data_IF_083665280134
#
_entry.id   IF_083665280134
#
_cell.length_a   1.000
_cell.length_b   1.000
_cell.length_c   1.000
_cell.angle_alpha   90.00
_cell.angle_beta   90.00
_cell.angle_gamma   90.00
#
_symmetry.space_group_name_H-M   'P 1'
#
loop_
_entity.id
_entity.type
_entity.pdbx_description
1 polymer ?
#
# COMPACT_ATOMS: atom_id res chain seq x y z
N UNK A 1 -5.87 -6.58 -12.65
CA UNK A 1 -6.99 -6.47 -12.41
C UNK A 1 -6.95 -6.33 -10.83
N UNK A 2 -8.39 -5.75 -10.31
CA UNK A 2 -8.27 -5.65 -8.72
C UNK A 2 -9.72 -5.84 -9.01
N UNK A 3 -9.85 -6.91 -7.24
CA UNK A 3 -11.37 -7.87 -7.18
C UNK A 3 -12.24 -6.57 -6.61
N UNK A 4 -12.02 -5.16 -5.95
CA UNK A 4 -12.83 -4.37 -5.53
C UNK A 4 -13.12 -3.85 -7.07
N UNK A 5 -13.31 -3.85 -8.12
CA UNK A 5 -13.61 -3.20 -9.18
C UNK A 5 -14.80 -4.33 -10.33
N UNK A 6 -15.31 -5.19 -9.64
CA UNK A 6 -16.14 -6.11 -9.83
C UNK A 6 -17.23 -5.71 -10.50
N UNK A 7 -18.13 -4.37 -9.37
CA UNK A 7 -19.32 -3.44 -10.02
C UNK A 7 -19.01 -2.77 -11.39
N UNK A 8 -17.21 -2.03 -11.20
CA UNK A 8 -17.08 -1.44 -13.02
C UNK A 8 -17.12 -2.23 -13.73
N UNK A 9 -16.62 -3.66 -13.35
CA UNK A 9 -16.48 -4.43 -14.66
C UNK A 9 -18.08 -4.84 -15.24
N UNK A 10 -18.86 -5.22 -14.31
CA UNK A 10 -20.34 -5.22 -14.71
C UNK A 10 -20.87 -4.12 -15.23
N UNK A 11 -20.74 -3.67 -14.98
CA UNK A 11 -21.69 -2.09 -15.55
C UNK A 11 -20.80 -1.97 -17.11
N UNK A 12 -19.74 -2.31 -16.97
CA UNK A 12 -18.98 -2.32 -18.33
C UNK A 12 -18.97 -3.19 -19.51
N UNK A 13 -19.04 -3.78 -19.27
CA UNK A 13 -20.26 -5.77 -19.57
C UNK A 13 -21.52 -5.49 -20.35
N UNK A 14 -22.75 -4.72 -19.14
CA UNK A 14 -24.12 -4.36 -19.73
C UNK A 14 -23.94 -3.31 -21.14
N UNK A 15 -23.15 -2.26 -20.67
CA UNK A 15 -23.35 -1.11 -21.36
C UNK A 15 -22.54 -0.76 -22.95
N UNK A 16 -21.75 -1.57 -23.02
CA UNK A 16 -20.94 -2.14 -24.20
C UNK A 16 -21.21 -3.32 -24.77
N UNK A 17 -21.15 -3.23 -26.28
CA UNK A 17 -21.93 -4.29 -27.11
C UNK A 17 -20.38 -5.29 -27.04
N UNK A 18 -18.98 -4.33 -27.19
CA UNK A 18 -17.45 -5.44 -27.33
C UNK A 18 -16.73 -4.28 -26.40
N UNK A 19 -15.67 -5.53 -25.35
CA UNK A 19 -14.85 -4.23 -24.77
C UNK A 19 -13.20 -4.98 -25.14
N UNK A 20 -12.53 -4.51 -26.07
CA UNK A 20 -11.19 -4.59 -26.45
C UNK A 20 -10.01 -4.06 -25.29
N UNK A 21 -9.57 -4.84 -24.34
CA UNK A 21 -8.23 -4.83 -23.95
C UNK A 21 -7.14 -4.96 -23.98
N UNK A 22 -5.99 -4.26 -24.48
CA UNK A 22 -4.32 -4.68 -24.96
C UNK A 22 -3.67 -4.45 -23.54
N UNK A 23 -3.08 -5.50 -23.04
CA UNK A 23 -2.35 -5.17 -21.66
C UNK A 23 -1.16 -4.82 -22.04
N UNK A 24 -0.21 -3.71 -21.63
CA UNK A 24 1.16 -3.38 -22.14
C UNK A 24 2.20 -3.63 -21.05
N UNK A 25 1.81 -4.37 -19.68
CA UNK A 25 2.64 -4.67 -19.19
C UNK A 25 3.24 -3.25 -18.25
N UNK A 26 4.37 -3.55 -17.74
CA UNK A 26 5.60 -2.47 -17.39
C UNK A 26 4.89 -2.46 -16.25
N UNK A 27 4.48 -2.92 -14.89
CA UNK A 27 4.61 -2.65 -13.32
C UNK A 27 5.69 -2.36 -12.98
N UNK A 28 6.40 -1.66 -12.25
CA UNK A 28 7.42 -1.71 -12.01
C UNK A 28 7.42 -1.53 -10.42
N UNK A 29 6.12 -2.16 -9.43
CA UNK A 29 5.96 -2.31 -8.62
C UNK A 29 6.24 -4.20 -7.98
N UNK A 30 6.52 -4.55 -8.89
CA UNK A 30 6.59 -5.80 -9.18
C UNK A 30 7.89 -6.28 -8.44
N UNK A 31 8.46 -7.02 -7.98
CA UNK A 31 9.60 -7.96 -7.70
C UNK A 31 9.82 -9.63 -8.27
N UNK A 32 11.15 -9.58 -8.01
CA UNK A 32 11.49 -10.91 -8.62
C UNK A 32 11.50 -11.30 -10.09
N UNK A 33 11.27 -12.74 -10.67
CA UNK A 33 10.62 -12.76 -11.78
C UNK A 33 9.75 -12.19 -12.05
N UNK A 34 8.70 -11.86 -11.52
CA UNK A 34 7.42 -11.07 -12.74
C UNK A 34 7.97 -9.78 -12.63
N UNK A 35 8.77 -8.94 -11.76
CA UNK A 35 9.66 -7.90 -12.11
C UNK A 35 10.40 -7.74 -13.68
N UNK A 36 10.68 -8.72 -14.13
CA UNK A 36 11.49 -9.11 -15.16
C UNK A 36 10.92 -9.61 -16.41
N UNK A 37 9.42 -9.67 -16.26
CA UNK A 37 8.54 -10.30 -17.08
C UNK A 37 7.59 -9.01 -17.94
N UNK A 38 7.27 -8.05 -16.80
CA UNK A 38 6.82 -6.97 -16.91
C UNK A 38 7.85 -5.82 -17.44
N UNK A 39 9.30 -6.12 -17.30
CA UNK A 39 10.29 -5.02 -17.99
C UNK A 39 9.60 -3.29 -17.88
N UNK A 40 9.96 -2.90 -19.04
CA UNK A 40 9.92 -1.67 -19.20
C UNK A 40 8.44 -1.26 -19.64
N UNK A 41 8.10 0.07 -19.02
CA UNK A 41 7.30 0.76 -18.94
C UNK A 41 6.81 1.32 -20.85
N UNK A 42 5.68 1.61 -21.15
CA UNK A 42 5.77 2.44 -22.81
C UNK A 42 5.80 3.88 -22.07
N UNK A 43 5.21 4.41 -21.34
CA UNK A 43 5.66 5.65 -20.86
C UNK A 43 7.12 6.26 -20.21
N UNK A 44 8.37 5.12 -20.00
CA UNK A 44 9.33 5.39 -19.60
C UNK A 44 9.76 5.35 -18.20
N UNK A 45 11.04 6.15 -17.60
CA UNK A 45 11.05 6.10 -16.12
C UNK A 45 10.13 6.98 -15.62
N UNK A 46 10.09 6.87 -14.68
CA UNK A 46 8.89 7.39 -13.22
C UNK A 46 7.22 6.57 -13.47
N UNK A 47 7.10 5.75 -14.53
CA UNK A 47 5.64 5.41 -14.70
C UNK A 47 6.02 3.87 -13.60
N UNK A 48 5.01 3.53 -12.77
CA UNK A 48 5.27 2.24 -11.54
C UNK A 48 3.82 1.41 -12.27
N UNK A 49 2.98 2.09 -12.63
CA UNK A 49 1.90 0.82 -12.78
C UNK A 49 1.74 0.47 -14.40
N UNK A 50 1.12 -0.68 -14.36
CA UNK A 50 1.39 -1.41 -15.75
C UNK A 50 -0.18 -0.38 -16.78
N UNK A 51 0.37 -0.56 -17.80
CA UNK A 51 -0.72 0.13 -18.68
C UNK A 51 -1.36 -1.34 -19.77
N UNK A 52 -2.78 -0.67 -19.80
CA UNK A 52 -3.62 -1.03 -20.72
C UNK A 52 -4.17 0.07 -21.54
N UNK A 53 -4.47 -0.46 -23.04
CA UNK A 53 -5.06 0.23 -23.85
C UNK A 53 -6.33 -0.62 -23.82
N UNK A 54 -7.92 0.41 -23.64
CA UNK A 54 -9.13 -0.10 -23.49
C UNK A 54 -9.97 0.39 -24.81
N UNK A 55 -10.47 -0.12 -25.49
CA UNK A 55 -11.36 0.22 -26.36
C UNK A 55 -12.87 -0.44 -26.28
N UNK A 56 -13.71 0.14 -26.08
CA UNK A 56 -15.24 -0.01 -25.96
C UNK A 56 -15.88 0.52 -27.08
N UNK A 57 -16.61 -0.53 -27.46
CA UNK A 57 -17.54 -0.48 -28.36
C UNK A 57 -18.61 -0.26 -27.73
N UNK A 58 -19.89 0.53 -28.23
CA UNK A 58 -21.36 0.57 -28.13
C UNK A 58 -21.84 0.12 -29.09
N UNK A 59 -22.20 -0.64 -29.15
CA UNK A 59 -23.62 -1.08 -30.46
C UNK A 59 -24.75 -1.13 -30.04
N UNK A 60 -26.04 -0.66 -30.56
CA UNK A 60 -26.91 -1.05 -29.25
C UNK A 60 -27.55 -2.55 -30.38
N UNK A 61 -27.65 -2.14 -31.58
CA UNK A 61 -27.93 -3.54 -32.64
C UNK A 61 -26.88 -4.93 -32.71
N UNK A 62 -25.97 -4.80 -31.82
CA UNK A 62 -25.06 -6.03 -31.58
C UNK A 62 -25.97 -7.16 -31.03
N UNK A 63 -25.64 -8.40 -31.96
CA UNK A 63 -26.90 -9.61 -31.19
C UNK A 63 -26.00 -9.85 -30.22
N UNK A 64 -24.89 -9.62 -29.18
CA UNK A 64 -24.53 -9.83 -28.07
C UNK A 64 -23.92 -8.89 -27.79
N UNK A 65 -24.04 -8.35 -26.46
CA UNK A 65 -23.30 -7.02 -25.67
C UNK A 65 -22.42 -8.30 -24.36
N UNK A 66 -21.34 -7.00 -23.86
CA UNK A 66 -20.30 -7.42 -22.65
C UNK A 66 -19.25 -8.69 -23.27
N UNK A 67 -19.08 -8.65 -24.72
CA UNK A 67 -17.81 -9.60 -25.49
C UNK A 67 -16.50 -8.73 -24.66
N UNK A 68 -15.99 -9.65 -24.71
CA UNK A 68 -14.37 -9.13 -24.31
C UNK A 68 -13.67 -9.73 -24.65
N UNK A 69 -12.69 -8.98 -24.62
CA UNK A 69 -11.24 -9.63 -25.55
C UNK A 69 -10.19 -8.99 -25.19
N UNK A 70 -9.15 -9.57 -24.53
CA UNK A 70 -7.44 -9.29 -23.87
C UNK A 70 -6.82 -9.99 -24.91
N UNK A 71 -6.13 -9.06 -24.70
CA UNK A 71 -4.35 -9.55 -25.65
C UNK A 71 -3.21 -9.01 -24.28
N UNK A 72 -2.41 -9.90 -24.24
CA UNK A 72 -1.22 -9.07 -23.76
C UNK A 72 0.12 -9.38 -24.56
N UNK A 73 0.72 -7.85 -24.49
CA UNK A 73 2.00 -7.82 -24.82
C UNK A 73 2.98 -9.16 -24.90
N UNK A 74 3.62 -9.49 -24.30
CA UNK A 74 4.37 -10.52 -23.53
C UNK A 74 5.11 -10.46 -22.78
N UNK A 75 6.30 -11.28 -22.20
CA UNK A 75 7.09 -11.59 -21.39
C UNK A 75 8.53 -10.77 -21.68
N UNK A 76 8.96 -9.89 -20.29
CA UNK A 76 10.17 -9.08 -21.09
C UNK A 76 10.83 -8.50 -22.11
N UNK A 77 9.80 -7.50 -22.54
CA UNK A 77 9.82 -6.85 -23.86
C UNK A 77 10.15 -5.20 -23.51
N UNK A 78 11.32 -4.96 -23.24
CA UNK A 78 11.59 -3.70 -23.63
C UNK A 78 10.90 -2.48 -23.57
N UNK A 79 11.24 -1.19 -23.81
CA UNK A 79 10.24 -0.29 -24.17
C UNK A 79 9.85 0.24 -25.72
N UNK A 80 10.73 -0.34 -26.26
CA UNK A 80 11.21 0.14 -27.55
C UNK A 80 10.29 -1.15 -28.26
N UNK A 81 10.63 -2.67 -28.11
CA UNK A 81 10.13 -3.95 -28.52
C UNK A 81 8.62 -3.68 -28.13
N UNK A 82 8.16 -3.23 -27.13
CA UNK A 82 6.62 -2.96 -26.94
C UNK A 82 6.16 -1.97 -28.19
N UNK A 83 6.79 -0.54 -28.40
CA UNK A 83 6.17 0.56 -29.06
C UNK A 83 6.55 -0.53 -30.58
N UNK A 84 7.33 -0.99 -30.86
CA UNK A 84 7.75 -1.73 -32.15
C UNK A 84 6.21 -2.52 -32.24
N UNK A 85 6.24 -3.54 -31.63
CA UNK A 85 4.71 -4.26 -31.62
C UNK A 85 3.19 -3.73 -31.59
N UNK A 86 3.29 -2.22 -30.71
CA UNK A 86 2.16 -1.60 -31.14
C UNK A 86 1.71 -1.51 -32.21
N UNK A 87 3.07 -0.72 -33.26
CA UNK A 87 3.23 0.29 -34.29
C UNK A 87 2.99 -1.36 -35.59
N UNK A 88 3.72 -2.23 -35.26
CA UNK A 88 3.06 -3.01 -36.23
C UNK A 88 1.58 -4.41 -36.11
N UNK A 89 1.04 -4.13 -35.20
CA UNK A 89 -0.02 -4.48 -34.75
C UNK A 89 -1.09 -3.39 -35.16
N UNK A 90 -1.30 -2.05 -35.19
CA UNK A 90 -1.66 -1.15 -35.87
C UNK A 90 -3.10 -0.64 -35.69
N UNK A 91 -3.69 -2.07 -35.00
CA UNK A 91 -5.35 -1.66 -34.61
C UNK A 91 -5.54 -3.10 -34.47
N UNK A 92 -6.95 -3.08 -33.54
CA UNK A 92 -7.91 -4.43 -33.54
C UNK A 92 -7.77 -5.33 -34.62
N UNK A 93 -8.01 -4.99 -35.27
CA UNK A 93 -7.93 -6.17 -36.43
C UNK A 93 -6.43 -6.52 -36.91
N UNK A 94 -5.41 -5.64 -37.04
CA UNK A 94 -3.97 -6.37 -37.03
C UNK A 94 -3.68 -7.43 -35.77
N UNK A 95 -4.65 -7.47 -34.77
CA UNK A 95 -4.35 -7.86 -33.61
C UNK A 95 -5.06 -9.38 -33.75
N UNK A 96 -6.46 -9.34 -34.40
CA UNK A 96 -7.76 -10.06 -34.31
C UNK A 96 -6.95 -10.84 -35.99
N UNK A 97 -6.55 -10.37 -37.14
CA UNK A 97 -6.01 -11.50 -38.11
C UNK A 97 -4.52 -12.07 -37.93
N UNK A 98 -4.10 -11.58 -36.61
CA UNK A 98 -3.27 -12.79 -35.79
C UNK A 98 -3.61 -13.78 -35.11
N UNK A 99 -5.09 -13.82 -35.00
CA UNK A 99 -5.47 -14.32 -33.85
C UNK A 99 -5.24 -13.79 -32.48
N UNK A 100 -4.84 -13.13 -32.18
CA UNK A 100 -4.03 -12.61 -30.47
C UNK A 100 -5.32 -12.29 -29.61
N UNK A 101 -6.44 -12.18 -30.00
CA UNK A 101 -7.61 -11.89 -29.26
C UNK A 101 -8.10 -12.94 -28.28
N UNK A 102 -7.76 -12.93 -27.03
CA UNK A 102 -8.55 -14.27 -26.04
C UNK A 102 -9.92 -13.43 -25.55
N UNK A 103 -10.89 -14.67 -25.78
CA UNK A 103 -12.06 -14.02 -25.04
C UNK A 103 -12.89 -14.54 -23.89
N UNK A 104 -13.02 -13.42 -23.34
CA UNK A 104 -13.12 -13.94 -21.62
C UNK A 104 -14.38 -13.45 -21.26
N UNK A 105 -14.69 -14.63 -20.36
CA UNK A 105 -16.00 -14.90 -19.92
C UNK A 105 -15.56 -15.05 -18.50
N UNK A 106 -16.44 -13.81 -17.90
CA UNK A 106 -16.47 -13.17 -16.51
C UNK A 106 -16.89 -14.35 -15.90
N UNK A 107 -16.60 -14.66 -14.49
CA UNK A 107 -17.23 -15.24 -13.76
C UNK A 107 -18.56 -14.93 -12.76
N UNK A 108 -18.90 -15.29 -11.77
CA UNK A 108 -20.32 -14.64 -11.03
C UNK A 108 -20.02 -13.66 -10.31
N UNK A 109 -18.35 -13.70 -10.13
CA UNK A 109 -18.48 -12.08 -9.70
C UNK A 109 -17.98 -11.17 -10.58
N UNK A 110 -18.32 -11.44 -11.75
CA UNK A 110 -17.69 -10.65 -12.82
C UNK A 110 -16.36 -9.98 -12.75
N UNK A 111 -15.70 -11.45 -12.62
CA UNK A 111 -13.72 -11.30 -12.62
C UNK A 111 -13.44 -11.70 -14.12
N UNK A 112 -12.63 -11.00 -14.75
CA UNK A 112 -12.32 -11.54 -16.06
C UNK A 112 -11.24 -12.29 -16.35
N UNK A 113 -10.04 -11.87 -15.32
CA UNK A 113 -8.73 -12.61 -15.58
C UNK A 113 -8.25 -13.39 -14.49
N UNK A 114 -8.45 -12.40 -13.22
CA UNK A 114 -8.09 -13.03 -11.56
C UNK A 114 -9.40 -13.63 -11.04
N UNK A 115 -9.99 -14.90 -11.95
CA UNK A 115 -10.59 -15.43 -11.30
C UNK A 115 -11.03 -15.95 -10.10
N UNK A 116 -11.90 -16.01 -9.11
CA UNK A 116 -12.11 -16.45 -7.78
C UNK A 116 -11.69 -17.85 -7.85
N UNK A 117 -11.19 -18.66 -7.12
CA UNK A 117 -11.40 -20.09 -6.81
C UNK A 117 -12.60 -20.31 -5.82
N UNK A 118 -13.85 -21.14 -6.48
CA UNK A 118 -14.89 -20.97 -6.03
C UNK A 118 -14.63 -22.14 -4.37
N UNK A 119 -13.56 -22.92 -4.69
CA UNK A 119 -12.85 -23.29 -2.76
C UNK A 119 -13.14 -22.32 -1.42
N UNK A 120 -12.59 -20.93 -1.85
CA UNK A 120 -12.19 -20.14 -1.23
C UNK A 120 -12.79 -20.15 0.11
N UNK A 121 -14.12 -20.18 0.19
CA UNK A 121 -15.16 -19.90 1.26
C UNK A 121 -15.01 -21.32 2.10
N UNK A 122 -14.42 -22.55 1.24
CA UNK A 122 -14.75 -23.94 2.18
C UNK A 122 -13.21 -23.68 3.39
N UNK A 123 -12.53 -22.70 2.70
CA UNK A 123 -11.29 -22.37 3.85
C UNK A 123 -11.75 -21.41 5.01
N UNK A 124 -11.55 -22.24 6.57
CA UNK A 124 -11.51 -20.83 7.65
C UNK A 124 -10.14 -19.41 7.60
N UNK A 125 -11.01 -18.73 7.66
CA UNK A 125 -10.72 -17.25 7.52
C UNK A 125 -9.30 -17.08 8.24
N UNK A 126 -8.48 -16.76 8.66
CA UNK A 126 -7.19 -16.02 8.91
C UNK A 126 -7.66 -15.49 10.12
N UNK A 127 -8.57 -14.50 9.87
CA UNK A 127 -9.08 -13.36 11.18
C UNK A 127 -10.45 -12.46 9.99
N UNK A 128 -10.94 -12.25 10.91
CA UNK A 128 -12.60 -11.48 10.78
C UNK A 128 -12.34 -10.48 11.29
N UNK A 129 -12.56 -8.56 10.46
CA UNK A 129 -12.80 -7.55 11.11
C UNK A 129 -14.39 -7.04 11.29
N UNK A 130 -15.20 -7.82 10.33
CA UNK A 130 -16.98 -7.72 10.42
C UNK A 130 -17.58 -8.39 11.05
N UNK A 131 -17.39 -9.48 11.32
CA UNK A 131 -18.48 -10.46 11.96
C UNK A 131 -17.14 -11.02 13.58
N UNK A 132 -17.76 -10.51 14.11
CA UNK A 132 -16.76 -11.39 15.99
C UNK A 132 -17.46 -12.30 16.05
N UNK A 133 -18.64 -13.25 15.18
CA UNK A 133 -18.64 -14.27 15.90
C UNK A 133 -18.56 -15.52 14.51
N UNK A 134 -17.26 -15.15 13.23
CA UNK A 134 -17.19 -15.70 12.25
C UNK A 134 -16.00 -16.80 13.18
N UNK A 135 -16.29 -18.31 12.66
CA UNK A 135 -15.11 -19.13 12.73
C UNK A 135 -13.71 -18.77 11.73
N UNK A 136 -12.93 -18.23 13.01
CA UNK A 136 -11.21 -17.43 12.38
C UNK A 136 -10.66 -18.59 13.01
N UNK A 137 -9.34 -18.96 12.63
CA UNK A 137 -7.88 -18.65 12.85
C UNK A 137 -7.40 -17.93 14.46
N UNK A 138 -7.40 -16.50 14.04
CA UNK A 138 -7.01 -15.77 15.04
C UNK A 138 -8.07 -14.56 15.23
N UNK A 139 -8.09 -14.34 16.55
CA UNK A 139 -8.98 -13.19 16.91
C UNK A 139 -8.39 -12.05 16.67
N UNK A 140 -6.81 -11.88 16.89
CA UNK A 140 -6.15 -10.45 16.40
C UNK A 140 -5.12 -10.60 15.79
N UNK A 141 -5.28 -9.23 14.63
CA UNK A 141 -4.10 -9.35 13.60
C UNK A 141 -4.04 -8.11 12.99
N UNK A 142 -2.94 -7.61 13.06
CA UNK A 142 -1.81 -6.50 12.70
C UNK A 142 -0.95 -6.41 11.61
N UNK A 143 -1.27 -4.90 11.12
CA UNK A 143 -0.45 -5.08 9.71
C UNK A 143 1.26 -4.67 10.03
N UNK A 144 1.36 -4.78 11.73
CA UNK A 144 2.99 -4.28 12.09
C UNK A 144 2.89 -2.98 12.97
N UNK A 145 4.01 -2.31 13.05
CA UNK A 145 4.34 -0.82 13.28
C UNK A 145 4.64 -0.15 12.14
N UNK A 146 3.79 1.17 12.04
CA UNK A 146 4.16 1.94 11.30
C UNK A 146 4.98 3.51 11.89
N UNK A 147 6.52 3.33 11.71
CA UNK A 147 6.80 4.43 12.36
C UNK A 147 7.05 5.81 11.62
N UNK A 148 7.32 5.53 10.55
CA UNK A 148 7.42 6.69 9.58
C UNK A 148 8.84 7.43 9.51
N UNK A 149 9.70 6.97 10.63
CA UNK A 149 10.81 7.57 10.87
C UNK A 149 11.62 6.34 11.80
N UNK A 150 12.08 5.57 11.15
CA UNK A 150 12.77 4.09 11.53
C UNK A 150 14.04 4.25 11.78
N UNK A 151 14.55 5.56 11.62
CA UNK A 151 16.02 6.38 11.93
C UNK A 151 16.38 6.22 13.84
N UNK A 152 15.05 7.20 13.80
CA UNK A 152 14.52 7.24 15.36
C UNK A 152 14.20 6.32 16.00
N UNK A 153 13.34 5.61 16.01
CA UNK A 153 12.61 4.87 16.39
C UNK A 153 12.91 2.81 16.13
N UNK A 154 13.95 3.07 15.47
CA UNK A 154 14.94 1.59 15.50
C UNK A 154 16.27 1.85 16.11
N UNK A 155 16.80 1.13 16.73
CA UNK A 155 18.48 0.94 17.02
C UNK A 155 18.54 -0.60 17.34
N UNK A 156 19.89 -0.70 17.28
CA UNK A 156 20.09 -2.21 18.07
C UNK A 156 20.59 -2.02 19.66
N UNK A 157 20.95 -1.01 19.57
CA UNK A 157 21.01 -0.46 21.22
C UNK A 157 20.19 0.02 21.83
N UNK A 158 19.65 -0.54 22.95
CA UNK A 158 18.80 0.18 24.05
C UNK A 158 18.89 1.36 24.66
N UNK A 159 20.39 1.84 24.67
CA UNK A 159 20.14 2.99 25.59
C UNK A 159 21.00 4.17 24.87
N UNK A 160 21.29 3.72 22.74
CA UNK A 160 21.36 4.43 22.25
C UNK A 160 19.94 4.98 21.56
N UNK A 161 18.68 3.92 21.40
CA UNK A 161 17.55 4.62 21.54
C UNK A 161 16.65 5.45 22.27
N UNK A 162 17.12 5.23 23.55
CA UNK A 162 16.71 6.04 24.92
C UNK A 162 17.03 7.64 24.50
N UNK A 163 17.79 7.36 24.06
CA UNK A 163 19.02 8.81 24.34
C UNK A 163 18.61 9.25 22.87
N UNK A 164 18.22 8.99 21.20
CA UNK A 164 17.44 9.24 20.58
C UNK A 164 16.27 9.91 21.01
N UNK A 165 15.21 8.87 21.31
CA UNK A 165 13.54 8.66 21.53
C UNK A 165 13.66 10.61 22.59
N UNK A 166 14.47 10.42 23.54
CA UNK A 166 14.64 12.01 24.82
C UNK A 166 14.82 13.36 23.50
N UNK A 167 16.00 12.99 22.67
CA UNK A 167 16.49 14.09 22.34
C UNK A 167 15.16 14.75 21.30
N UNK A 168 14.59 13.70 20.43
CA UNK A 168 13.75 13.89 19.31
C UNK A 168 12.73 14.62 20.27
N UNK A 169 12.10 14.03 21.21
CA UNK A 169 10.79 14.02 22.09
C UNK A 169 11.19 15.76 22.55
N UNK A 170 12.17 15.86 22.91
CA UNK A 170 12.84 17.20 23.57
C UNK A 170 12.50 18.08 22.71
N UNK A 171 12.81 17.66 21.69
CA UNK A 171 13.41 18.93 20.40
C UNK A 171 11.84 19.34 19.60
N UNK A 172 10.82 18.35 19.84
CA UNK A 172 9.50 18.09 19.41
C UNK A 172 8.45 19.28 20.55
N UNK A 173 8.82 19.09 21.72
CA UNK A 173 8.42 19.72 22.63
C UNK A 173 8.99 21.63 22.59
N UNK A 174 10.25 21.50 22.51
CA UNK A 174 10.23 23.30 22.25
C UNK A 174 10.01 23.61 21.10
N UNK A 175 9.93 22.75 20.14
CA UNK A 175 9.21 23.36 19.01
C UNK A 175 7.56 23.90 19.26
N UNK A 176 6.82 23.01 20.03
CA UNK A 176 5.69 23.23 20.72
C UNK A 176 5.57 24.37 21.45
N UNK A 177 6.66 24.56 22.37
CA UNK A 177 6.34 25.77 23.30
C UNK A 177 7.21 26.95 22.90
N UNK A 178 8.04 26.86 21.06
CA UNK A 178 8.30 27.59 20.30
C UNK A 178 6.90 28.43 19.71
N UNK A 179 6.38 27.76 18.88
CA UNK A 179 4.90 27.62 18.01
C UNK A 179 4.18 28.71 19.47
N UNK A 180 3.80 28.08 20.39
CA UNK A 180 2.72 28.59 21.44
C UNK A 180 3.15 30.22 21.50
N UNK A 181 4.32 30.36 22.16
CA UNK A 181 4.96 31.50 21.94
C UNK A 181 4.87 32.85 20.91
N UNK A 182 4.92 32.03 19.73
CA UNK A 182 4.68 33.17 18.20
C UNK A 182 3.32 33.34 18.25
N UNK A 183 2.23 32.40 19.17
CA UNK A 183 1.09 32.64 18.66
C UNK A 183 0.06 33.32 19.32
N UNK A 184 1.14 33.71 20.62
CA UNK A 184 0.66 34.48 21.98
C UNK A 184 -0.56 35.69 21.52
N UNK A 185 -0.97 35.58 21.96
CA UNK A 185 -2.32 37.20 21.71
C UNK A 185 -3.04 37.45 20.26
N UNK A 186 -2.41 36.00 19.57
CA UNK A 186 -2.64 36.43 17.92
C UNK A 186 -4.22 35.86 17.32
N UNK A 187 -4.72 36.12 17.21
CA UNK A 187 -6.35 35.93 16.54
C UNK A 187 -5.66 34.42 15.71
N UNK A 188 -6.68 33.60 15.07
CA UNK A 188 -6.49 32.10 14.76
C UNK A 188 -5.84 32.47 12.64
N UNK A 189 -6.25 32.98 12.24
CA UNK A 189 -5.62 34.28 10.83
C UNK A 189 -4.75 34.61 10.86
N UNK A 190 -3.94 35.06 12.13
CA UNK A 190 -2.99 36.10 12.14
C UNK A 190 -1.23 34.67 12.28
N UNK A 191 -2.04 33.51 13.17
CA UNK A 191 -0.73 32.90 13.15
C UNK A 191 -0.04 32.32 12.19
N UNK A 192 1.04 31.95 12.07
CA UNK A 192 2.21 31.50 11.67
C UNK A 192 1.56 30.04 10.90
N UNK A 193 1.94 30.06 9.73
CA UNK A 193 1.70 28.53 8.98
C UNK A 193 2.47 27.57 9.63
N UNK A 194 1.89 26.23 9.81
CA UNK A 194 2.88 25.52 10.35
C UNK A 194 4.12 24.91 9.80
N UNK A 195 3.93 24.74 8.57
CA UNK A 195 4.76 24.49 7.57
C UNK A 195 5.51 24.98 7.45
N UNK A 196 5.48 26.24 7.10
CA UNK A 196 6.58 27.74 6.99
C UNK A 196 7.42 27.91 8.49
N UNK A 197 6.81 27.27 9.48
CA UNK A 197 7.24 27.76 10.97
C UNK A 197 8.19 27.02 11.61
N UNK A 198 8.15 25.75 11.31
CA UNK A 198 8.96 24.66 12.04
C UNK A 198 10.40 24.19 11.71
N UNK A 199 11.61 24.19 12.08
CA UNK A 199 12.71 23.62 11.87
C UNK A 199 12.68 22.23 11.15
N UNK A 200 13.07 22.42 10.31
CA UNK A 200 13.26 20.42 9.27
C UNK A 200 14.56 20.23 9.13
N UNK A 201 15.29 20.62 10.52
CA UNK A 201 16.89 19.41 10.31
C UNK A 201 16.48 18.13 10.84
N UNK A 202 16.62 17.31 9.75
CA UNK A 202 16.31 16.07 10.06
C UNK A 202 17.20 15.37 11.08
N UNK A 203 18.30 15.83 11.22
CA UNK A 203 19.31 15.66 12.18
C UNK A 203 18.43 15.71 13.81
N UNK A 204 17.46 16.60 13.75
CA UNK A 204 16.74 16.68 15.42
C UNK A 204 15.15 15.68 15.22
N UNK A 205 14.67 15.74 14.16
CA UNK A 205 13.61 14.80 13.96
C UNK A 205 13.30 15.02 12.61
N UNK A 206 12.42 13.84 12.44
CA UNK A 206 11.54 13.66 11.14
C UNK A 206 9.91 14.30 11.31
N UNK A 207 9.54 15.33 10.83
CA UNK A 207 8.18 15.46 10.85
C UNK A 207 7.11 14.45 10.53
N UNK A 208 6.18 13.83 10.52
CA UNK A 208 4.76 13.45 9.66
C UNK A 208 3.72 14.44 10.03
N UNK A 209 2.26 13.95 9.69
CA UNK A 209 0.86 14.48 9.60
C UNK A 209 0.64 14.76 11.29
N UNK A 210 0.91 14.00 12.27
CA UNK A 210 0.45 13.40 13.40
C UNK A 210 1.07 14.72 14.04
N UNK A 211 2.35 14.62 14.10
CA UNK A 211 3.08 15.81 14.80
C UNK A 211 3.01 17.46 14.37
N UNK A 212 2.82 17.81 13.22
CA UNK A 212 2.17 19.01 12.87
C UNK A 212 0.90 19.42 13.14
N UNK A 213 -0.22 18.09 13.73
CA UNK A 213 -1.25 18.74 14.16
C UNK A 213 -1.48 18.96 15.39
N UNK A 214 -0.46 18.15 15.94
CA UNK A 214 -0.51 18.32 17.32
C UNK A 214 -0.14 19.38 17.96
N UNK A 215 1.20 20.03 17.58
CA UNK A 215 2.23 21.21 17.54
C UNK A 215 1.04 22.32 17.81
N UNK A 216 0.38 22.68 16.96
CA UNK A 216 -0.74 24.04 16.96
C UNK A 216 -1.64 23.77 18.00
N UNK A 217 -2.09 22.90 18.62
CA UNK A 217 -2.80 22.25 19.91
C UNK A 217 -2.23 23.03 21.18
N UNK A 218 -0.78 22.85 21.26
CA UNK A 218 0.16 22.80 22.32
C UNK A 218 0.59 21.05 22.92
N UNK A 219 0.22 20.50 22.10
CA UNK A 219 0.01 18.98 22.68
C UNK A 219 1.64 18.61 22.40
N UNK A 220 2.21 18.21 23.93
CA UNK A 220 3.31 17.73 24.28
C UNK A 220 3.24 16.33 24.61
N UNK A 221 4.89 15.90 24.45
CA UNK A 221 4.85 14.22 24.62
C UNK A 221 5.75 13.85 25.56
N UNK A 222 5.86 12.92 26.27
CA UNK A 222 6.31 12.56 27.31
C UNK A 222 7.15 11.38 27.07
N UNK A 223 8.63 11.02 27.22
CA UNK A 223 9.17 9.69 26.91
C UNK A 223 8.94 8.53 28.10
N UNK A 224 8.69 7.65 27.39
CA UNK A 224 8.24 6.56 28.42
C UNK A 224 9.51 5.00 28.01
N UNK A 225 9.95 4.85 28.99
CA UNK A 225 10.70 3.61 29.26
C UNK A 225 10.21 2.71 28.75
N UNK A 226 8.92 1.73 29.23
CA UNK A 226 8.38 0.62 28.97
C UNK A 226 7.79 1.09 27.31
N UNK A 227 7.74 2.16 26.49
CA UNK A 227 7.57 1.90 25.07
C UNK A 227 8.74 1.58 24.40
N UNK A 228 10.19 1.08 24.72
CA UNK A 228 11.11 0.57 24.59
C UNK A 228 11.32 -1.31 24.70
N UNK A 229 10.86 -2.01 23.08
CA UNK A 229 10.60 -3.33 23.22
C UNK A 229 11.69 -4.13 22.52
N UNK A 230 11.64 -4.82 22.20
CA UNK A 230 12.28 -5.43 21.47
C UNK A 230 11.68 -6.28 20.07
N UNK A 231 12.10 -6.35 19.08
CA UNK A 231 11.17 -5.84 18.02
C UNK A 231 12.42 -6.79 16.68
N UNK A 232 11.35 -7.20 16.05
CA UNK A 232 11.65 -7.96 14.86
C UNK A 232 11.72 -7.29 13.62
N UNK A 233 12.87 -6.57 13.13
CA UNK A 233 13.05 -5.04 12.48
C UNK A 233 12.81 -5.43 11.11
N UNK A 234 13.20 -6.74 10.69
CA UNK A 234 13.20 -7.28 8.95
C UNK A 234 12.87 -9.00 9.01
N UNK A 235 13.23 -9.64 8.93
CA UNK A 235 13.61 -11.17 8.40
C UNK A 235 14.95 -11.36 8.96
N UNK A 236 14.96 -11.96 10.03
CA UNK A 236 16.29 -12.43 10.72
C UNK A 236 16.94 -11.58 11.45
N UNK A 237 16.55 -9.91 11.60
CA UNK A 237 16.68 -8.45 12.24
C UNK A 237 16.13 -8.83 13.17
N UNK A 238 17.01 -8.06 14.65
CA UNK A 238 16.84 -8.08 15.95
C UNK A 238 16.68 -6.75 16.19
N UNK A 239 16.23 -5.88 16.92
CA UNK A 239 16.50 -4.56 16.63
C UNK A 239 15.39 -3.85 18.13
N UNK A 240 15.81 -2.93 18.92
CA UNK A 240 14.92 -2.09 19.74
C UNK A 240 13.83 -1.41 19.33
N UNK A 241 12.52 -1.13 19.64
CA UNK A 241 11.59 -0.47 18.83
C UNK A 241 11.04 0.19 20.15
N UNK A 242 11.24 1.85 19.91
CA UNK A 242 10.06 2.72 20.64
C UNK A 242 8.45 2.84 20.29
N UNK A 243 7.67 1.37 20.86
CA UNK A 243 6.64 1.40 20.54
C UNK A 243 5.02 2.35 21.48
N UNK A 244 5.32 3.59 20.59
CA UNK A 244 4.59 4.36 21.28
C UNK A 244 3.42 5.50 20.28
N UNK A 245 1.87 5.32 20.93
CA UNK A 245 0.73 6.11 20.32
C UNK A 245 1.10 6.93 19.25
N UNK A 246 1.28 8.20 20.25
CA UNK A 246 1.62 9.63 20.13
C UNK A 246 2.83 9.71 19.16
N UNK A 247 4.42 9.13 19.36
CA UNK A 247 5.56 9.39 18.40
C UNK A 247 5.23 8.66 16.96
N UNK A 248 4.47 7.15 16.93
CA UNK A 248 4.73 6.01 15.81
C UNK A 248 3.75 6.78 14.91
N UNK A 249 3.72 7.00 13.36
CA UNK A 249 2.83 7.05 12.85
C UNK A 249 1.14 5.94 12.89
N UNK A 250 1.85 4.69 12.99
CA UNK A 250 0.40 3.44 13.43
C UNK A 250 1.01 2.89 14.14
N UNK A 251 0.23 2.26 15.25
CA UNK A 251 0.27 0.66 16.30
C UNK A 251 0.24 0.13 15.96
N UNK A 252 -1.15 0.30 15.14
CA UNK A 252 -2.46 -0.84 14.79
C UNK A 252 -2.89 -1.54 16.35
N UNK A 253 -3.03 -2.82 16.28
CA UNK A 253 -3.34 -3.92 17.15
C UNK A 253 -2.19 -4.27 18.01
N UNK A 254 -0.68 -4.10 17.37
CA UNK A 254 0.28 -4.04 18.13
C UNK A 254 0.34 -4.59 19.80
N UNK A 255 -0.28 -3.20 20.30
CA UNK A 255 -0.26 -3.35 21.82
C UNK A 255 -1.61 -4.11 22.26
N UNK A 256 -2.24 -4.87 21.85
CA UNK A 256 -3.18 -6.08 21.80
C UNK A 256 -2.62 -7.21 21.74
N UNK A 257 -1.62 -7.27 20.92
CA UNK A 257 -0.69 -8.85 20.76
C UNK A 257 0.31 -8.86 21.71
N UNK A 258 1.00 -7.64 22.07
CA UNK A 258 2.01 -7.36 22.89
C UNK A 258 1.99 -6.00 23.35
N UNK A 259 1.56 -6.21 24.91
CA UNK A 259 1.04 -4.87 25.45
C UNK A 259 2.27 -4.30 26.19
N UNK A 260 2.97 -4.90 26.57
CA UNK A 260 4.69 -5.02 27.07
C UNK A 260 5.44 -5.91 26.85
N UNK A 261 6.97 -5.32 26.86
CA UNK A 261 7.83 -5.63 27.23
C UNK A 261 7.95 -7.28 27.43
N UNK A 262 7.16 -7.83 28.45
CA UNK A 262 7.70 -9.08 29.00
C UNK A 262 6.62 -10.15 28.39
N UNK A 263 5.56 -9.88 27.85
CA UNK A 263 4.75 -10.41 27.11
C UNK A 263 4.99 -11.54 26.42
N UNK A 264 4.91 -12.71 26.74
CA UNK A 264 5.30 -13.79 25.65
C UNK A 264 3.79 -13.91 24.72
N UNK A 265 4.42 -14.22 23.49
CA UNK A 265 3.38 -14.31 22.89
C UNK A 265 3.78 -14.94 21.23
N UNK A 266 2.87 -15.50 20.46
CA UNK A 266 3.75 -16.09 19.23
C UNK A 266 2.53 -15.55 18.41
N UNK A 267 3.40 -14.96 16.63
CA UNK A 267 2.96 -14.63 16.09
C UNK A 267 3.32 -15.17 14.57
N UNK A 268 2.13 -15.63 13.50
CA UNK A 268 2.60 -15.23 12.30
C UNK A 268 2.07 -14.40 11.31
N UNK A 269 3.19 -13.86 10.80
CA UNK A 269 3.92 -13.07 9.52
C UNK A 269 3.66 -13.94 8.40
N UNK A 270 2.54 -13.30 7.62
CA UNK A 270 1.90 -12.92 6.32
C UNK A 270 2.06 -12.19 5.74
N UNK A 271 2.35 -12.24 4.07
CA UNK A 271 1.65 -11.44 3.31
C UNK A 271 0.32 -10.72 3.06
N UNK A 272 0.57 -9.55 3.14
CA UNK A 272 -1.20 -8.94 3.32
C UNK A 272 -1.28 -8.54 2.17
N UNK A 273 -3.29 -9.09 2.00
CA UNK A 273 -3.69 -8.91 0.69
C UNK A 273 -3.88 -7.55 0.08
N UNK A 274 -3.63 -7.60 -1.24
CA UNK A 274 -2.89 -6.54 -2.46
C UNK A 274 -1.45 -6.47 -2.20
N UNK A 275 -0.67 -7.25 -1.49
CA UNK A 275 0.51 -7.44 -1.79
C UNK A 275 1.38 -7.66 -3.54
N UNK A 276 2.22 -7.23 -4.17
CA UNK A 276 2.71 -7.60 -5.34
C UNK A 276 3.26 -8.58 -5.10
N UNK A 277 3.92 -8.69 -3.87
CA UNK A 277 4.82 -9.84 -4.19
C UNK A 277 4.20 -11.42 -3.93
N UNK A 278 5.05 -12.24 -3.79
CA UNK A 278 4.36 -13.39 -3.38
C UNK A 278 3.86 -13.64 -2.41
N UNK A 279 2.78 -14.98 -2.05
CA UNK A 279 2.85 -15.26 -0.41
C UNK A 279 3.87 -15.61 -0.03
N UNK A 280 4.00 -15.34 1.47
CA UNK A 280 5.01 -15.65 2.21
C UNK A 280 4.83 -15.94 3.74
N UNK A 281 5.21 -16.91 4.46
CA UNK A 281 5.17 -17.14 5.96
C UNK A 281 6.15 -16.58 6.62
N UNK A 282 6.30 -16.28 8.02
CA UNK A 282 7.32 -16.47 8.79
C UNK A 282 6.66 -16.50 10.10
#
# INVERSE_FOLDING_TARGET
>A
EANTADGLRKCLAEEFSSLYIFHLRGNARTSGERRRKEKDNVFGQGTRTPIAISILVKNPQAEKQGRIYFHDIGDYLTREQKLETIAELGSINGIAERQGWQEIVPDEFNDWLNQRDPNFDNYISLGDKKDKNALVVFENYSSGIKTNRDAWCYNFSDDLLRQNMQNMIGFYNNEVARFQTACKGLSENQRPDVNNFLNYDDTKMSWDFAQKNDLPKGKTYTFTDNSIQAALYRPFTKEWIYCNREVNNRVYQMPKIFPNQHTVNQVISVTGRGSTKEFSTL
#
